data_IF_140281348586
#
_entry.id   IF_140281348586
#
_cell.length_a   1.000
_cell.length_b   1.000
_cell.length_c   1.000
_cell.angle_alpha   90.00
_cell.angle_beta   90.00
_cell.angle_gamma   90.00
#
_symmetry.space_group_name_H-M   'P 1'
#
loop_
_entity.id
_entity.type
_entity.pdbx_description
1 polymer ?
#
# COMPACT_ATOMS: atom_id res chain seq x y z
N UNK A 1 3.74 10.07 52.03
CA UNK A 1 4.71 10.20 50.76
C UNK A 1 3.90 10.63 49.53
N UNK A 2 4.29 11.89 49.46
CA UNK A 2 3.99 13.08 48.50
C UNK A 2 4.24 12.31 47.20
N UNK A 3 2.69 12.42 46.33
CA UNK A 3 3.13 11.88 45.07
C UNK A 3 3.30 13.66 44.58
N UNK A 4 4.43 13.59 43.63
CA UNK A 4 5.10 14.98 43.13
C UNK A 4 4.11 14.88 42.17
N UNK A 5 3.43 15.81 42.06
CA UNK A 5 2.79 16.22 40.33
C UNK A 5 3.72 16.64 39.52
N UNK A 6 4.40 15.82 38.48
CA UNK A 6 5.29 15.97 37.88
C UNK A 6 3.95 17.24 36.57
N UNK A 7 4.63 18.24 36.90
CA UNK A 7 4.53 19.48 35.79
C UNK A 7 4.94 19.09 34.63
N UNK A 8 4.11 18.53 33.66
CA UNK A 8 4.78 17.86 32.68
C UNK A 8 4.39 19.13 31.57
N UNK A 9 5.03 20.18 31.65
CA UNK A 9 5.04 21.88 30.49
C UNK A 9 6.68 20.75 29.31
N UNK A 10 6.10 19.33 28.87
CA UNK A 10 7.11 19.13 28.06
C UNK A 10 7.10 18.93 26.74
N UNK A 11 8.08 19.59 26.06
CA UNK A 11 7.76 18.93 24.52
C UNK A 11 7.54 17.84 24.34
N UNK A 12 6.42 17.71 22.85
CA UNK A 12 5.70 16.14 22.84
C UNK A 12 6.72 15.32 22.99
N UNK A 13 7.80 15.61 22.45
CA UNK A 13 9.41 14.61 22.44
C UNK A 13 10.14 13.84 23.32
N UNK A 14 9.58 14.83 24.73
CA UNK A 14 9.51 14.54 26.37
C UNK A 14 9.49 13.45 26.68
N UNK A 15 8.27 12.59 26.15
CA UNK A 15 7.68 11.34 26.19
C UNK A 15 7.65 10.19 25.19
N UNK A 16 7.57 9.42 24.99
CA UNK A 16 7.79 8.45 23.68
C UNK A 16 6.53 8.74 22.72
N UNK A 17 7.10 8.63 21.60
CA UNK A 17 6.18 9.06 20.44
C UNK A 17 6.27 8.14 19.32
N UNK A 18 5.17 7.34 19.00
CA UNK A 18 5.16 6.58 17.89
C UNK A 18 5.68 7.07 16.51
N UNK A 19 6.48 6.80 16.33
CA UNK A 19 7.16 7.00 15.09
C UNK A 19 6.40 7.44 13.84
N UNK A 20 4.68 6.60 13.97
CA UNK A 20 3.91 7.21 13.19
C UNK A 20 3.05 8.50 13.63
N UNK A 21 3.19 8.99 14.56
CA UNK A 21 2.69 10.05 14.78
C UNK A 21 3.43 11.49 14.69
N UNK A 22 4.78 11.39 13.92
CA UNK A 22 5.09 12.57 13.61
C UNK A 22 6.36 12.44 12.18
N UNK A 23 6.75 11.18 12.17
CA UNK A 23 7.78 10.89 11.23
C UNK A 23 7.10 9.94 9.99
N UNK A 24 6.50 9.49 9.89
CA UNK A 24 5.95 8.27 9.23
C UNK A 24 4.21 8.75 8.75
N UNK A 25 4.06 8.52 7.79
CA UNK A 25 2.60 8.71 7.10
C UNK A 25 2.44 10.35 6.72
N UNK A 26 1.71 10.40 6.18
CA UNK A 26 1.06 11.92 5.67
C UNK A 26 0.64 13.08 6.94
N UNK A 27 0.18 14.24 6.66
CA UNK A 27 -0.45 14.95 7.92
C UNK A 27 -2.08 14.33 7.59
N UNK A 28 -2.50 14.03 6.26
CA UNK A 28 -4.35 13.81 6.17
C UNK A 28 -4.32 12.34 6.39
N UNK A 29 -3.20 11.41 6.71
CA UNK A 29 -3.71 10.35 7.18
C UNK A 29 -3.79 10.08 8.76
N UNK A 30 -2.73 10.99 9.34
CA UNK A 30 -3.01 11.09 10.88
C UNK A 30 -4.10 12.00 11.43
N UNK A 31 -4.26 12.68 10.32
CA UNK A 31 -5.45 13.47 10.68
C UNK A 31 -6.66 12.76 10.61
N UNK A 32 -6.68 11.69 9.69
CA UNK A 32 -7.78 10.88 9.63
C UNK A 32 -7.85 9.96 10.99
N UNK A 33 -7.28 9.13 11.76
CA UNK A 33 -6.47 9.06 12.71
C UNK A 33 -6.45 9.42 13.92
N UNK A 34 -6.98 10.78 14.25
CA UNK A 34 -7.04 11.45 14.72
C UNK A 34 -8.13 11.50 16.02
N UNK A 35 -7.83 11.70 17.41
CA UNK A 35 -8.80 11.60 18.33
C UNK A 35 -9.78 12.26 17.95
N UNK A 36 -9.43 13.92 17.86
CA UNK A 36 -10.75 14.77 17.16
C UNK A 36 -11.16 14.39 16.00
N UNK A 37 -10.77 13.91 14.28
CA UNK A 37 -11.42 12.55 14.00
C UNK A 37 -12.52 12.25 14.25
N UNK A 38 -11.98 11.03 15.30
CA UNK A 38 -13.12 10.50 15.77
C UNK A 38 -13.86 10.38 16.48
N UNK A 39 -14.48 11.51 17.21
CA UNK A 39 -14.74 12.00 17.85
C UNK A 39 -15.72 13.12 17.50
N UNK A 40 -15.62 13.70 15.99
CA UNK A 40 -16.23 14.45 15.17
C UNK A 40 -17.23 13.20 14.71
N UNK A 41 -16.76 12.16 14.26
CA UNK A 41 -17.47 11.27 13.36
C UNK A 41 -18.89 10.67 14.30
N UNK A 42 -18.49 10.17 15.93
CA UNK A 42 -19.19 10.11 16.92
C UNK A 42 -20.42 10.97 16.44
N UNK A 43 -19.79 11.89 16.77
CA UNK A 43 -21.07 13.42 16.70
C UNK A 43 -21.59 13.34 15.74
N UNK A 44 -21.39 12.93 14.62
CA UNK A 44 -21.97 13.44 12.97
C UNK A 44 -22.82 12.01 13.31
N UNK A 45 -22.73 10.49 14.12
CA UNK A 45 -23.14 9.43 13.49
C UNK A 45 -24.90 9.88 15.08
N UNK A 46 -24.27 10.58 16.40
CA UNK A 46 -25.63 10.63 16.74
C UNK A 46 -26.67 11.77 15.96
N UNK A 47 -25.91 12.67 15.17
CA UNK A 47 -26.93 13.56 14.59
C UNK A 47 -27.91 13.30 13.41
N UNK A 48 -27.16 12.05 12.77
CA UNK A 48 -27.70 10.98 11.87
C UNK A 48 -28.76 10.38 12.56
N UNK A 49 -28.71 10.23 14.21
CA UNK A 49 -29.61 9.18 14.63
C UNK A 49 -30.55 9.80 14.98
N UNK A 50 -30.38 11.17 15.63
CA UNK A 50 -31.49 11.86 16.15
C UNK A 50 -32.50 12.51 14.93
N UNK A 51 -31.60 13.05 13.66
CA UNK A 51 -32.33 13.02 12.69
C UNK A 51 -33.23 11.84 11.94
N UNK A 52 -32.91 11.21 12.24
CA UNK A 52 -34.11 10.17 12.03
C UNK A 52 -35.05 9.34 13.35
N UNK A 53 -34.63 9.88 13.84
CA UNK A 53 -35.67 9.67 15.62
C UNK A 53 -36.21 10.80 15.69
N UNK A 54 -36.11 11.93 15.06
CA UNK A 54 -37.12 13.05 14.75
C UNK A 54 -38.20 12.84 13.91
N UNK A 55 -37.74 12.19 12.59
CA UNK A 55 -39.06 11.86 11.62
C UNK A 55 -39.55 10.60 12.18
N UNK A 56 -39.44 9.97 13.53
CA UNK A 56 -40.81 9.38 13.83
C UNK A 56 -41.09 9.79 15.43
N UNK A 57 -40.86 11.09 15.24
CA UNK A 57 -41.54 11.97 16.89
C UNK A 57 -40.69 11.60 17.87
N UNK A 58 -39.81 10.65 18.14
CA UNK A 58 -38.82 10.52 19.12
C UNK A 58 -38.27 11.65 19.97
N UNK A 59 -37.55 12.67 19.08
CA UNK A 59 -37.10 13.64 19.48
C UNK A 59 -37.49 15.25 18.25
N UNK A 60 -37.34 16.17 18.95
CA UNK A 60 -38.15 17.29 18.33
C UNK A 60 -36.92 17.90 17.53
N UNK A 61 -37.23 18.37 16.19
CA UNK A 61 -36.69 19.07 15.73
C UNK A 61 -35.66 20.44 16.38
N UNK A 62 -35.87 21.00 17.30
CA UNK A 62 -35.30 21.74 18.43
C UNK A 62 -34.02 21.16 19.16
N UNK A 63 -34.05 19.98 19.09
CA UNK A 63 -33.07 18.85 19.83
C UNK A 63 -31.76 18.96 18.38
N UNK A 64 -32.64 18.42 17.80
CA UNK A 64 -31.93 18.37 16.43
C UNK A 64 -31.14 19.54 15.94
N UNK A 65 -31.32 20.71 16.04
CA UNK A 65 -30.83 21.77 15.80
C UNK A 65 -29.57 22.01 16.64
N UNK A 66 -30.16 22.10 18.08
CA UNK A 66 -29.25 22.46 19.30
C UNK A 66 -27.76 20.80 18.92
N UNK A 67 -27.93 19.68 18.84
CA UNK A 67 -26.52 18.85 18.51
C UNK A 67 -26.25 19.26 16.90
N UNK A 68 -27.13 19.48 16.25
CA UNK A 68 -26.34 20.10 15.23
C UNK A 68 -25.35 21.12 15.08
N UNK A 69 -25.64 22.08 15.79
CA UNK A 69 -24.61 23.60 16.49
C UNK A 69 -23.55 23.67 17.07
N UNK A 70 -23.52 22.36 17.54
CA UNK A 70 -21.93 21.75 18.03
C UNK A 70 -21.06 20.57 17.73
N UNK A 71 -22.25 19.85 17.22
CA UNK A 71 -21.70 18.73 16.52
C UNK A 71 -20.00 18.98 16.01
N UNK A 72 -19.58 20.09 15.47
CA UNK A 72 -18.35 20.30 15.41
C UNK A 72 -17.26 21.04 16.28
N UNK A 73 -17.75 21.02 17.19
CA UNK A 73 -17.10 21.25 18.69
C UNK A 73 -16.32 20.77 19.44
N UNK A 74 -15.79 19.69 19.08
CA UNK A 74 -14.97 18.81 19.90
C UNK A 74 -14.43 19.35 21.30
N UNK A 75 -14.51 19.52 22.25
CA UNK A 75 -13.83 19.36 23.81
C UNK A 75 -13.21 18.20 24.30
N UNK A 76 -11.79 18.09 23.67
CA UNK A 76 -11.49 16.96 23.59
C UNK A 76 -10.79 17.14 25.33
N UNK A 77 -9.94 17.86 25.53
CA UNK A 77 -9.89 18.13 27.56
C UNK A 77 -11.13 17.89 28.26
N UNK A 78 -11.84 17.99 27.78
CA UNK A 78 -13.04 17.84 28.60
C UNK A 78 -13.76 16.40 28.34
N UNK A 79 -13.37 15.94 27.66
CA UNK A 79 -13.98 14.85 27.59
C UNK A 79 -13.13 13.85 28.05
N UNK A 80 -11.43 13.92 27.73
CA UNK A 80 -10.33 13.30 28.64
C UNK A 80 -10.73 13.43 30.11
N UNK A 81 -10.48 14.53 30.49
CA UNK A 81 -11.25 14.58 31.95
C UNK A 81 -12.37 13.38 32.57
N UNK A 82 -13.58 13.44 31.42
CA UNK A 82 -14.53 12.70 32.64
C UNK A 82 -14.34 11.65 32.32
N UNK A 83 -13.57 10.97 31.26
CA UNK A 83 -13.09 8.85 30.91
C UNK A 83 -11.99 8.94 31.82
N UNK A 84 -11.13 9.78 32.63
CA UNK A 84 -10.36 9.55 33.72
C UNK A 84 -11.43 9.05 35.12
N UNK A 85 -12.33 9.70 35.04
CA UNK A 85 -13.48 9.34 36.07
C UNK A 85 -14.00 8.26 36.06
N UNK A 86 -15.11 8.08 34.77
CA UNK A 86 -15.86 6.96 34.23
C UNK A 86 -14.79 5.62 33.84
N UNK A 87 -14.06 5.85 32.96
CA UNK A 87 -13.38 4.76 32.94
C UNK A 87 -14.19 4.51 31.54
N UNK A 88 -14.41 5.51 30.78
CA UNK A 88 -15.59 4.78 29.27
C UNK A 88 -15.73 6.31 28.01
N UNK A 89 -14.66 5.82 27.15
CA UNK A 89 -14.62 7.16 26.25
C UNK A 89 -16.22 7.44 25.27
N UNK A 90 -16.46 6.61 24.53
CA UNK A 90 -17.34 6.97 24.50
C UNK A 90 -18.41 7.92 25.21
N UNK A 91 -18.64 6.75 26.19
CA UNK A 91 -19.92 8.11 27.54
C UNK A 91 -19.17 9.19 27.79
N UNK A 92 -17.89 9.42 28.13
CA UNK A 92 -17.48 10.92 28.22
C UNK A 92 -17.68 11.43 27.08
N UNK A 93 -17.66 11.47 26.05
CA UNK A 93 -17.52 12.01 24.78
C UNK A 93 -19.52 12.33 25.36
N UNK A 94 -20.44 11.28 25.09
CA UNK A 94 -21.67 11.41 25.27
C UNK A 94 -21.77 12.32 26.65
N UNK A 95 -21.10 12.87 27.72
CA UNK A 95 -20.86 13.68 28.41
C UNK A 95 -20.85 15.23 28.15
N UNK A 96 -19.65 15.16 27.53
CA UNK A 96 -18.92 16.17 26.93
C UNK A 96 -19.58 16.98 25.83
N UNK A 97 -20.47 16.22 24.86
CA UNK A 97 -21.12 16.74 24.16
C UNK A 97 -22.44 17.28 24.71
N UNK A 98 -23.06 16.57 25.53
CA UNK A 98 -24.50 17.16 26.52
C UNK A 98 -24.28 18.27 26.96
N UNK A 99 -23.07 18.48 27.36
CA UNK A 99 -23.00 19.83 28.44
C UNK A 99 -22.82 20.62 27.70
N UNK A 100 -22.46 20.65 26.10
CA UNK A 100 -22.49 21.52 25.12
C UNK A 100 -24.24 22.11 24.78
N UNK A 101 -25.29 21.05 24.76
CA UNK A 101 -26.25 20.80 24.12
C UNK A 101 -27.36 21.09 25.30
N UNK A 102 -27.61 22.38 25.50
CA UNK A 102 -28.88 22.51 27.20
C UNK A 102 -30.25 22.35 26.14
N UNK A 103 -30.57 21.55 24.85
CA UNK A 103 -31.56 21.33 24.83
C UNK A 103 -31.74 19.92 24.06
N UNK A 104 -30.61 19.84 23.08
CA UNK A 104 -30.62 18.26 23.10
C UNK A 104 -29.33 17.09 23.64
N UNK A 105 -29.13 18.05 24.63
CA UNK A 105 -27.89 17.07 25.34
C UNK A 105 -28.92 15.56 25.69
N UNK A 106 -30.19 15.83 26.49
CA UNK A 106 -31.26 14.82 26.88
C UNK A 106 -31.56 13.48 26.03
N UNK A 107 -31.12 13.34 24.94
CA UNK A 107 -31.74 12.77 23.99
C UNK A 107 -30.83 12.42 23.28
N UNK A 108 -29.16 12.44 23.72
CA UNK A 108 -27.90 11.75 22.95
C UNK A 108 -27.95 10.04 23.22
N UNK A 109 -27.45 9.67 22.39
CA UNK A 109 -27.15 7.92 22.42
C UNK A 109 -28.34 6.96 23.05
N UNK A 110 -29.72 7.80 22.66
CA UNK A 110 -31.08 7.01 22.72
C UNK A 110 -31.27 5.59 21.76
N UNK A 111 -31.19 4.50 22.75
CA UNK A 111 -31.74 3.33 22.46
C UNK A 111 -29.76 2.53 21.46
N UNK A 112 -28.95 3.44 21.55
CA UNK A 112 -28.56 3.44 20.69
C UNK A 112 -27.42 2.52 22.22
N UNK A 113 -26.43 1.22 21.05
CA UNK A 113 -24.67 0.94 22.24
C UNK A 113 -23.79 1.44 21.63
N UNK A 114 -22.73 1.07 22.54
CA UNK A 114 -21.34 2.35 22.17
C UNK A 114 -21.35 1.96 20.40
N UNK A 115 -20.69 0.45 20.29
CA UNK A 115 -20.46 -0.31 19.04
C UNK A 115 -21.76 0.18 17.93
N UNK A 116 -22.78 0.91 17.87
CA UNK A 116 -23.62 1.20 17.18
C UNK A 116 -22.92 2.79 16.45
N UNK A 117 -22.61 3.31 17.86
CA UNK A 117 -21.57 4.68 17.29
C UNK A 117 -19.92 4.43 16.72
N UNK A 118 -19.14 3.59 17.49
CA UNK A 118 -18.05 3.28 17.06
C UNK A 118 -17.97 2.77 16.03
N UNK A 119 -18.08 1.78 15.71
CA UNK A 119 -18.29 0.59 14.69
C UNK A 119 -18.22 1.28 13.42
N UNK A 120 -19.68 2.15 13.31
CA UNK A 120 -19.79 2.94 12.26
C UNK A 120 -18.95 3.79 11.92
N UNK A 121 -18.42 4.35 12.62
CA UNK A 121 -17.46 5.63 12.88
C UNK A 121 -16.31 4.72 12.35
N UNK A 122 -15.43 3.55 12.85
CA UNK A 122 -14.98 3.08 11.98
C UNK A 122 -14.68 2.46 10.72
N UNK A 123 -16.15 2.09 10.35
CA UNK A 123 -16.26 1.97 8.73
C UNK A 123 -15.97 3.25 8.06
N UNK A 124 -16.42 4.18 8.61
CA UNK A 124 -16.06 5.41 8.32
C UNK A 124 -14.72 5.88 7.56
N UNK A 125 -13.66 5.75 8.59
CA UNK A 125 -12.31 6.01 8.68
C UNK A 125 -11.45 5.07 7.90
N UNK A 126 -12.42 4.34 8.06
CA UNK A 126 -11.59 2.74 6.56
C UNK A 126 -12.34 3.45 5.13
N UNK A 127 -13.00 3.42 5.33
CA UNK A 127 -13.25 4.44 4.02
C UNK A 127 -12.59 5.00 3.38
N UNK A 128 -12.57 6.55 4.24
CA UNK A 128 -12.27 7.91 3.94
C UNK A 128 -10.17 7.35 3.83
N UNK A 129 -9.85 6.20 4.77
CA UNK A 129 -8.27 6.16 4.48
C UNK A 129 -8.00 5.40 3.45
N UNK A 130 -8.92 4.49 2.82
CA UNK A 130 -8.65 3.44 1.73
C UNK A 130 -8.85 4.31 0.75
N UNK A 131 -9.86 5.29 0.67
CA UNK A 131 -9.92 6.39 -0.84
C UNK A 131 -8.45 7.25 -0.97
N UNK A 132 -7.98 7.79 0.40
CA UNK A 132 -6.29 8.28 0.02
C UNK A 132 -5.08 7.19 -0.62
N UNK A 133 -5.31 6.30 0.53
CA UNK A 133 -4.47 4.72 0.01
C UNK A 133 -4.84 5.12 -1.78
N UNK A 134 -5.89 4.90 -2.19
CA UNK A 134 -6.19 4.36 -3.79
C UNK A 134 -5.72 5.89 -4.62
N UNK A 135 -5.85 7.01 -3.94
CA UNK A 135 -5.41 7.80 -4.57
C UNK A 135 -4.04 7.96 -5.16
N UNK A 136 -3.24 7.69 -4.38
CA UNK A 136 -1.66 7.71 -4.12
C UNK A 136 -1.15 6.35 -4.65
N UNK A 137 -2.31 5.41 -4.63
CA UNK A 137 -1.86 4.26 -5.53
C UNK A 137 -2.31 4.25 -7.02
N UNK A 138 -3.09 5.20 -7.28
CA UNK A 138 -3.24 5.43 -9.17
C UNK A 138 -2.36 6.78 -9.68
N UNK A 139 -1.64 7.72 -8.28
CA UNK A 139 -0.48 8.57 -8.96
C UNK A 139 0.90 7.97 -9.03
N UNK A 140 1.05 7.04 -8.40
CA UNK A 140 2.17 5.75 -8.00
C UNK A 140 2.02 5.32 -9.32
N UNK A 141 1.26 4.59 -9.96
CA UNK A 141 1.30 4.10 -11.10
C UNK A 141 1.34 5.06 -12.20
N UNK A 142 0.78 6.34 -12.56
CA UNK A 142 0.94 7.01 -13.54
C UNK A 142 2.21 7.71 -13.71
N UNK A 143 3.19 7.65 -12.02
CA UNK A 143 4.61 7.69 -12.27
C UNK A 143 5.51 6.30 -12.97
N UNK A 144 5.16 5.25 -12.56
CA UNK A 144 5.44 4.07 -13.17
C UNK A 144 5.36 4.04 -14.69
N UNK A 145 4.17 4.39 -14.92
CA UNK A 145 3.78 3.97 -16.56
C UNK A 145 4.63 5.75 -17.36
N UNK A 146 4.88 6.30 -16.57
CA UNK A 146 6.11 7.46 -17.12
C UNK A 146 7.24 7.30 -17.46
N UNK A 147 7.79 6.21 -16.59
CA UNK A 147 9.44 5.65 -16.72
C UNK A 147 9.43 4.56 -17.12
N UNK A 148 8.22 3.65 -17.36
CA UNK A 148 8.17 2.30 -18.36
C UNK A 148 8.09 2.88 -19.70
N UNK A 149 7.19 4.20 -20.20
CA UNK A 149 7.86 4.95 -21.55
C UNK A 149 8.65 4.92 -22.01
N UNK A 150 9.53 6.01 -21.10
CA UNK A 150 11.00 6.71 -21.00
C UNK A 150 12.04 5.29 -21.86
N UNK A 151 11.38 4.33 -20.55
CA UNK A 151 12.83 3.16 -20.95
C UNK A 151 12.51 1.94 -21.74
N UNK A 152 11.16 2.00 -22.66
CA UNK A 152 10.92 1.01 -23.23
C UNK A 152 11.58 0.15 -23.96
N UNK A 153 12.12 1.26 -24.73
CA UNK A 153 13.07 0.16 -25.77
C UNK A 153 14.28 0.15 -25.49
N UNK A 154 15.15 0.65 -24.27
CA UNK A 154 16.20 0.88 -23.60
C UNK A 154 16.89 -0.75 -23.70
N UNK A 155 17.52 -1.54 -24.16
CA UNK A 155 17.66 -2.95 -23.90
C UNK A 155 18.54 -3.10 -22.50
N UNK A 156 18.02 -4.29 -21.46
CA UNK A 156 19.40 -4.45 -20.57
C UNK A 156 19.59 -5.89 -20.47
N UNK A 157 20.31 -6.34 -19.80
CA UNK A 157 20.52 -7.64 -19.19
C UNK A 157 19.44 -8.22 -17.99
N UNK A 158 18.38 -9.22 -18.54
CA UNK A 158 17.81 -10.11 -17.59
C UNK A 158 18.83 -10.68 -16.49
N UNK A 159 18.19 -10.96 -15.48
CA UNK A 159 18.86 -12.32 -14.47
C UNK A 159 17.59 -12.41 -13.87
N UNK A 160 18.62 -14.35 -13.95
CA UNK A 160 17.03 -15.34 -13.39
C UNK A 160 18.59 -16.04 -12.19
N UNK A 161 18.10 -16.29 -11.03
CA UNK A 161 19.21 -16.56 -10.33
C UNK A 161 20.29 -15.71 -9.86
N UNK A 162 20.10 -14.35 -10.51
CA UNK A 162 20.96 -13.13 -9.81
C UNK A 162 22.60 -13.68 -10.95
N UNK A 163 22.28 -14.66 -12.02
CA UNK A 163 22.96 -14.89 -13.37
C UNK A 163 22.81 -14.38 -14.25
N UNK A 164 23.25 -13.74 -15.41
CA UNK A 164 23.25 -12.91 -16.42
C UNK A 164 22.26 -14.02 -17.70
N UNK A 165 21.24 -14.11 -17.72
CA UNK A 165 20.18 -14.38 -18.93
C UNK A 165 20.26 -14.30 -20.35
N UNK A 166 19.07 -13.43 -20.70
CA UNK A 166 18.93 -12.97 -21.86
C UNK A 166 18.54 -11.34 -21.86
N UNK A 167 18.54 -10.62 -23.06
CA UNK A 167 18.44 -9.39 -22.86
C UNK A 167 16.46 -8.76 -22.77
N UNK A 168 16.31 -7.89 -21.99
CA UNK A 168 15.23 -7.52 -21.74
C UNK A 168 15.03 -6.09 -22.14
N UNK A 169 14.27 -5.09 -21.44
CA UNK A 169 13.96 -3.87 -22.08
C UNK A 169 14.11 -2.92 -20.17
N UNK A 170 14.75 -1.94 -20.11
CA UNK A 170 14.29 -1.41 -18.52
C UNK A 170 13.07 -0.99 -18.28
N UNK A 171 12.39 -0.38 -19.31
CA UNK A 171 10.80 -0.71 -19.14
C UNK A 171 9.84 -1.90 -19.25
N UNK A 172 10.30 -2.61 -19.45
CA UNK A 172 9.42 -4.18 -19.29
C UNK A 172 10.02 -4.20 -17.89
N UNK A 173 10.92 -4.23 -17.48
CA UNK A 173 11.49 -4.69 -16.19
C UNK A 173 10.96 -4.07 -14.97
N UNK A 174 10.52 -2.25 -15.47
CA UNK A 174 9.51 -1.47 -14.45
C UNK A 174 8.02 -1.91 -14.21
N UNK A 175 7.61 -2.46 -15.92
CA UNK A 175 6.36 -3.16 -16.19
C UNK A 175 6.28 -4.32 -15.14
N UNK A 176 6.90 -4.82 -15.08
CA UNK A 176 5.94 -6.31 -13.61
C UNK A 176 5.77 -5.23 -12.30
N UNK A 177 6.57 -4.32 -12.01
CA UNK A 177 5.84 -3.98 -10.83
C UNK A 177 5.02 -2.94 -10.93
N UNK A 178 4.75 -2.46 -12.31
CA UNK A 178 3.49 -1.60 -12.08
C UNK A 178 2.20 -2.74 -12.38
N UNK A 179 2.77 -3.66 -12.61
CA UNK A 179 1.25 -5.13 -13.18
C UNK A 179 0.87 -5.32 -11.60
N UNK A 180 2.09 -5.49 -11.03
CA UNK A 180 1.68 -5.87 -9.11
C UNK A 180 0.96 -5.28 -8.49
N UNK A 181 1.27 -3.63 -8.88
CA UNK A 181 0.46 -2.48 -7.99
C UNK A 181 -0.74 -2.41 -8.66
N UNK A 182 -0.76 -2.64 -10.03
CA UNK A 182 -2.30 -2.65 -10.38
C UNK A 182 -3.54 -3.62 -9.87
N UNK A 183 -2.47 -4.75 -9.45
CA UNK A 183 -3.33 -5.92 -8.62
C UNK A 183 -4.01 -5.20 -7.37
N UNK A 184 -2.85 -4.66 -6.75
CA UNK A 184 -2.80 -4.30 -5.28
C UNK A 184 -4.05 -3.00 -5.52
N UNK A 185 -4.06 -2.05 -6.63
CA UNK A 185 -5.05 -1.02 -6.73
C UNK A 185 -6.60 -1.71 -6.88
N UNK A 186 -6.57 -2.78 -7.86
CA UNK A 186 -8.05 -3.03 -8.12
C UNK A 186 -8.23 -4.55 -6.97
N UNK A 187 -7.16 -4.70 -5.93
CA UNK A 187 -7.90 -5.40 -4.64
C UNK A 187 -8.15 -4.51 -3.36
N UNK A 188 -7.43 -3.21 -3.19
CA UNK A 188 -8.35 -2.05 -2.42
C UNK A 188 -9.34 -1.46 -2.95
N UNK A 189 -9.58 -1.53 -4.14
CA UNK A 189 -10.82 -0.53 -4.99
C UNK A 189 -11.88 -1.67 -4.58
N UNK A 190 -11.63 -2.81 -4.99
CA UNK A 190 -12.72 -4.11 -4.04
C UNK A 190 -13.12 -3.96 -2.41
N UNK A 191 -11.81 -3.80 -1.77
CA UNK A 191 -12.77 -3.67 -0.78
C UNK A 191 -12.74 -2.71 -0.10
N UNK A 192 -12.58 -1.27 -0.33
CA UNK A 192 -12.87 -0.12 -0.54
C UNK A 192 -14.71 -0.03 -0.58
N UNK A 193 -15.22 -0.55 -2.21
CA UNK A 193 -16.51 -1.00 -2.40
C UNK A 193 -17.38 -1.59 -1.42
N UNK A 194 -16.27 -2.77 -0.18
CA UNK A 194 -17.44 -3.26 0.11
C UNK A 194 -17.64 -3.39 1.65
N UNK A 195 -16.75 -1.76 2.10
CA UNK A 195 -16.77 -1.39 3.22
C UNK A 195 -18.30 -1.56 3.94
N UNK A 196 -19.04 -1.80 5.16
CA UNK A 196 -19.92 -1.51 5.75
C UNK A 196 -20.10 -1.14 6.99
N UNK A 197 -21.21 -0.24 7.13
CA UNK A 197 -21.58 -0.35 8.82
C UNK A 197 -22.03 -1.33 9.61
N UNK A 198 -21.50 -1.28 11.01
CA UNK A 198 -22.75 -2.36 11.63
C UNK A 198 -24.15 -2.43 11.57
N UNK A 199 -24.42 -0.82 11.19
CA UNK A 199 -26.09 -0.47 11.38
C UNK A 199 -26.30 -0.26 12.99
N UNK A 200 -27.35 -0.15 12.99
CA UNK A 200 -28.19 0.54 14.31
C UNK A 200 -29.10 -1.06 14.48
N UNK A 201 -28.18 -1.87 15.89
CA UNK A 201 -28.44 -3.02 15.39
C UNK A 201 -28.59 -3.17 17.15
N UNK A 202 -28.32 -2.38 18.06
CA UNK A 202 -28.15 -2.16 19.63
C UNK A 202 -26.79 -3.39 20.43
N UNK A 203 -27.44 -3.99 21.25
CA UNK A 203 -26.08 -4.72 22.23
C UNK A 203 -25.82 -5.61 21.77
N UNK A 204 -26.77 -6.56 20.78
CA UNK A 204 -26.43 -8.14 20.26
C UNK A 204 -26.78 -8.35 18.88
N UNK A 205 -27.11 -7.34 18.59
CA UNK A 205 -27.62 -7.14 16.83
C UNK A 205 -29.30 -7.69 16.78
N UNK A 206 -29.83 -7.49 17.49
CA UNK A 206 -31.70 -7.87 17.44
C UNK A 206 -32.33 -6.66 17.10
N UNK A 207 -31.71 -5.42 17.59
CA UNK A 207 -32.36 -4.17 17.27
C UNK A 207 -33.78 -3.76 18.10
N UNK A 208 -33.83 -4.08 19.29
CA UNK A 208 -34.50 -4.98 20.30
C UNK A 208 -35.17 -3.58 20.67
N UNK A 209 -34.37 -2.36 21.31
CA UNK A 209 -34.09 -1.43 21.68
C UNK A 209 -35.16 -0.28 20.69
N UNK A 210 -34.88 -0.31 19.56
CA UNK A 210 -35.23 0.25 18.65
C UNK A 210 -36.30 -0.26 18.35
N UNK A 211 -36.55 -1.21 17.97
CA UNK A 211 -37.91 -1.64 17.70
C UNK A 211 -39.12 -1.14 18.84
N UNK A 212 -38.62 -1.69 20.29
CA UNK A 212 -39.85 -0.72 21.00
C UNK A 212 -39.73 0.64 21.01
N UNK A 213 -38.77 1.40 20.88
CA UNK A 213 -39.04 2.92 20.36
C UNK A 213 -40.18 3.21 19.43
N UNK A 214 -39.66 2.65 18.22
CA UNK A 214 -40.62 2.26 17.17
C UNK A 214 -41.96 2.76 17.27
N UNK A 215 -41.98 1.11 17.92
CA UNK A 215 -43.34 0.41 18.20
C UNK A 215 -44.38 1.64 18.80
N UNK A 216 -43.76 2.12 19.84
CA UNK A 216 -44.22 2.95 20.78
C UNK A 216 -45.09 4.33 20.24
N UNK A 217 -45.01 4.78 18.60
CA UNK A 217 -45.29 5.55 17.72
C UNK A 217 -45.30 5.51 16.77
N UNK A 218 -45.39 4.33 16.00
CA UNK A 218 -45.48 3.88 14.57
C UNK A 218 -45.44 2.22 14.02
N UNK A 219 -46.53 2.11 13.32
CA UNK A 219 -47.13 1.00 12.98
C UNK A 219 -46.46 -0.15 12.06
N UNK A 220 -44.98 0.31 11.67
CA UNK A 220 -44.12 -0.31 11.14
C UNK A 220 -42.52 -0.18 11.04
N UNK A 221 -41.96 -1.60 11.47
CA UNK A 221 -40.81 -2.06 12.26
C UNK A 221 -39.41 -1.20 11.97
N UNK A 222 -38.17 -0.99 12.73
CA UNK A 222 -37.02 -1.14 12.89
C UNK A 222 -36.02 -1.01 11.04
N UNK A 223 -36.60 -1.52 10.17
CA UNK A 223 -35.66 -1.74 8.93
C UNK A 223 -35.98 -0.05 8.05
N UNK A 224 -36.92 0.60 8.57
CA UNK A 224 -36.97 2.09 7.61
C UNK A 224 -36.27 2.79 8.61
N UNK A 225 -36.13 2.50 10.05
CA UNK A 225 -35.37 3.39 10.70
C UNK A 225 -33.70 3.19 10.58
N UNK A 226 -33.49 2.11 10.35
CA UNK A 226 -31.79 1.73 10.26
C UNK A 226 -31.39 2.42 9.28
N UNK A 227 -31.96 2.01 7.98
CA UNK A 227 -32.07 2.73 6.15
C UNK A 227 -31.84 4.16 6.76
N UNK A 228 -32.72 4.86 7.47
CA UNK A 228 -32.54 6.79 7.28
C UNK A 228 -31.23 6.89 7.79
N UNK A 229 -30.84 6.46 9.12
CA UNK A 229 -29.47 6.95 9.74
C UNK A 229 -28.51 6.26 9.04
N UNK A 230 -28.53 5.12 8.22
CA UNK A 230 -26.84 4.65 7.11
C UNK A 230 -27.19 5.46 5.64
N UNK A 231 -28.38 5.81 5.27
CA UNK A 231 -28.48 6.48 4.13
C UNK A 231 -27.53 8.06 4.33
N UNK A 232 -27.78 9.16 6.11
CA UNK A 232 -27.53 9.95 6.09
C UNK A 232 -26.20 9.90 6.06
N UNK A 233 -25.07 8.83 7.04
CA UNK A 233 -23.86 8.43 6.94
C UNK A 233 -23.40 8.10 5.45
N UNK A 234 -24.24 7.62 4.39
CA UNK A 234 -23.59 7.33 3.42
C UNK A 234 -22.81 6.35 3.23
N UNK A 235 -23.67 5.02 4.28
CA UNK A 235 -22.72 4.19 4.34
C UNK A 235 -24.16 2.97 4.55
N UNK A 236 -23.65 1.72 3.77
CA UNK A 236 -24.18 0.28 3.44
C UNK A 236 -24.15 -0.53 4.93
N UNK A 237 -25.36 -0.53 5.89
CA UNK A 237 -24.94 -1.68 6.88
C UNK A 237 -24.74 -3.23 6.38
N UNK A 238 -23.96 -3.98 7.88
CA UNK A 238 -24.03 -5.31 7.28
C UNK A 238 -25.62 -5.90 7.89
N UNK A 239 -26.36 -6.83 7.06
CA UNK A 239 -27.46 -7.66 6.84
C UNK A 239 -27.14 -8.59 8.48
N UNK A 240 -26.36 -8.96 9.18
CA UNK A 240 -26.28 -9.67 10.46
C UNK A 240 -25.00 -9.04 11.08
N UNK A 241 -25.22 -8.36 12.16
CA UNK A 241 -24.44 -7.84 12.97
C UNK A 241 -24.24 -8.49 14.73
N UNK A 242 -23.40 -9.05 15.47
CA UNK A 242 -23.72 -9.03 17.13
C UNK A 242 -23.59 -7.20 17.80
N UNK A 243 -22.82 -7.43 18.54
CA UNK A 243 -22.58 -6.08 19.52
C UNK A 243 -21.84 -5.30 18.22
N UNK A 244 -20.99 -5.93 17.53
CA UNK A 244 -19.77 -5.18 16.61
C UNK A 244 -20.24 -5.58 15.57
N UNK A 245 -19.71 -5.05 14.27
CA UNK A 245 -19.69 -5.42 12.83
C UNK A 245 -18.80 -6.89 12.84
N UNK A 246 -18.57 -8.25 12.07
CA UNK A 246 -18.20 -8.85 11.10
C UNK A 246 -16.46 -8.63 11.57
N UNK A 247 -15.79 -8.68 12.30
CA UNK A 247 -14.50 -8.15 12.51
C UNK A 247 -13.20 -9.12 11.58
N UNK A 248 -13.74 -10.28 10.56
CA UNK A 248 -13.23 -9.54 9.28
C UNK A 248 -13.11 -8.58 8.31
N UNK A 249 -14.11 -7.74 8.15
CA UNK A 249 -13.98 -6.39 7.33
C UNK A 249 -12.42 -6.05 7.83
N UNK A 250 -11.86 -5.76 9.10
CA UNK A 250 -10.46 -5.62 9.60
C UNK A 250 -9.38 -6.47 8.88
N UNK A 251 -9.39 -7.78 9.00
CA UNK A 251 -8.58 -8.58 8.30
C UNK A 251 -8.76 -8.36 7.01
N UNK A 252 -9.69 -8.17 6.51
CA UNK A 252 -9.81 -8.01 4.62
C UNK A 252 -9.01 -6.33 4.50
N UNK A 253 -8.93 -5.42 5.39
CA UNK A 253 -8.33 -4.69 4.94
C UNK A 253 -7.22 -4.61 5.22
N UNK A 254 -6.93 -5.05 6.00
CA UNK A 254 -5.12 -5.15 6.79
C UNK A 254 -4.30 -6.15 5.32
N UNK A 255 -5.08 -7.32 5.37
CA UNK A 255 -4.67 -8.00 4.37
C UNK A 255 -4.17 -7.11 2.51
N UNK A 256 -5.56 -6.99 2.05
CA UNK A 256 -5.10 -5.71 1.08
C UNK A 256 -3.71 -4.72 0.98
N UNK A 257 -3.80 -4.18 2.42
CA UNK A 257 -2.89 -3.48 3.23
C UNK A 257 -1.25 -3.88 3.15
N UNK A 258 -1.26 -5.20 3.53
CA UNK A 258 0.05 -6.09 3.26
C UNK A 258 0.07 -6.05 2.62
N UNK A 259 -0.28 -6.72 1.01
CA UNK A 259 -0.64 -6.60 -0.20
C UNK A 259 0.20 -5.98 -0.77
N UNK A 260 0.01 -4.04 -0.95
CA UNK A 260 0.51 -3.25 -1.79
C UNK A 260 1.69 -3.31 -0.85
N UNK A 261 1.89 -3.32 0.26
CA UNK A 261 3.38 -3.69 0.90
C UNK A 261 4.36 -4.71 0.50
N UNK A 262 3.74 -5.60 0.37
CA UNK A 262 4.53 -7.00 -0.71
C UNK A 262 5.23 -6.52 -1.95
N UNK A 263 4.11 -5.43 -2.71
CA UNK A 263 4.31 -5.41 -4.02
C UNK A 263 5.52 -4.05 -4.14
N UNK A 264 5.59 -3.22 -3.12
CA UNK A 264 6.62 -2.26 -3.11
C UNK A 264 7.84 -2.79 -2.38
N UNK A 265 7.64 -3.80 -1.61
CA UNK A 265 9.34 -4.73 -1.32
C UNK A 265 9.29 -5.29 -2.01
N UNK A 266 8.94 -5.81 -2.80
CA UNK A 266 9.61 -6.32 -4.44
C UNK A 266 10.27 -5.85 -4.78
N UNK A 267 9.89 -4.23 -5.40
CA UNK A 267 10.10 -3.17 -6.13
C UNK A 267 11.59 -2.95 -5.37
N UNK A 268 11.66 -2.09 -4.17
CA UNK A 268 13.03 -1.76 -3.31
C UNK A 268 13.83 -2.70 -3.61
N UNK A 269 13.20 -4.12 -3.08
CA UNK A 269 14.36 -5.43 -2.67
C UNK A 269 15.11 -5.09 -3.87
N UNK A 270 14.97 -5.59 -5.08
CA UNK A 270 15.44 -5.79 -6.51
C UNK A 270 16.20 -3.86 -7.18
N UNK A 271 15.59 -3.23 -6.37
CA UNK A 271 16.43 -2.08 -6.32
C UNK A 271 17.63 -1.40 -5.74
N UNK A 272 17.47 -2.75 -4.60
CA UNK A 272 18.91 -2.56 -3.99
C UNK A 272 19.60 -3.46 -4.01
N UNK A 273 19.32 -4.69 -5.08
CA UNK A 273 20.31 -5.06 -5.69
C UNK A 273 20.61 -4.85 -6.86
N UNK A 274 19.76 -4.32 -7.98
CA UNK A 274 20.75 -3.33 -9.10
C UNK A 274 21.27 -1.81 -8.99
N UNK A 275 21.05 -1.57 -7.17
CA UNK A 275 22.61 -0.65 -6.94
C UNK A 275 23.43 -0.82 -6.96
N UNK A 276 23.20 -2.50 -6.29
CA UNK A 276 25.30 -3.00 -5.72
C UNK A 276 25.60 -2.37 -6.97
N UNK A 277 27.08 -2.26 -6.83
CA UNK A 277 28.40 -1.72 -7.45
C UNK A 277 28.70 -2.95 -8.59
N UNK A 278 28.47 -4.81 -8.34
CA UNK A 278 28.45 -5.14 -9.18
C UNK A 278 27.73 -5.24 -10.40
N UNK A 279 26.34 -4.71 -10.16
CA UNK A 279 25.41 -4.46 -11.28
C UNK A 279 25.51 -2.72 -11.52
N UNK A 280 25.30 -2.02 -10.58
CA UNK A 280 25.19 -0.77 -10.80
C UNK A 280 24.18 0.37 -11.56
N UNK A 281 23.60 -0.73 -12.54
CA UNK A 281 22.27 -0.11 -13.52
C UNK A 281 21.55 1.13 -12.79
N UNK A 282 21.09 1.19 -11.80
CA UNK A 282 19.88 1.44 -10.57
C UNK A 282 19.88 2.12 -9.69
N UNK A 283 19.75 3.42 -9.40
CA UNK A 283 19.71 4.39 -7.73
C UNK A 283 19.14 4.86 -7.76
N UNK A 284 18.32 4.66 -6.23
CA UNK A 284 17.62 5.71 -5.98
C UNK A 284 18.38 7.63 -5.66
N UNK A 285 17.32 8.26 -6.05
CA UNK A 285 18.20 9.88 -5.93
C UNK A 285 18.49 10.01 -5.07
N UNK A 286 20.02 10.69 -5.52
CA UNK A 286 20.53 11.41 -4.27
C UNK A 286 20.60 13.02 -4.25
N UNK A 287 20.21 13.82 -3.10
CA UNK A 287 20.06 14.91 -2.73
C UNK A 287 21.18 15.56 -2.83
N UNK A 288 21.60 16.93 -2.80
CA UNK A 288 22.59 17.32 -2.91
C UNK A 288 23.70 17.57 -1.68
N UNK A 289 22.53 18.11 -0.79
CA UNK A 289 22.87 17.76 0.98
C UNK A 289 22.78 16.65 1.56
N UNK A 290 22.13 15.31 1.16
CA UNK A 290 22.24 14.20 1.57
C UNK A 290 23.40 13.55 1.78
N UNK A 291 23.20 13.36 3.04
CA UNK A 291 24.87 12.30 3.61
C UNK A 291 24.40 10.97 3.67
N UNK A 292 24.99 10.19 2.70
CA UNK A 292 25.20 8.78 2.74
C UNK A 292 25.49 8.06 3.51
N UNK A 293 26.80 8.27 4.04
CA UNK A 293 27.01 7.33 4.91
C UNK A 293 28.12 8.60 5.44
N UNK A 294 28.49 8.22 7.02
CA UNK A 294 28.96 9.19 8.10
C UNK A 294 30.12 9.16 7.97
N UNK A 295 30.70 7.60 7.93
CA UNK A 295 32.34 7.71 7.71
C UNK A 295 32.90 7.40 6.16
N UNK A 296 31.95 7.34 5.46
CA UNK A 296 32.62 7.17 3.94
C UNK A 296 31.75 8.31 2.76
N UNK A 297 31.81 9.30 2.67
CA UNK A 297 31.44 10.28 2.07
C UNK A 297 30.84 9.73 0.52
N UNK A 298 31.43 9.13 -0.23
CA UNK A 298 31.25 8.64 -1.52
C UNK A 298 30.28 7.71 -1.48
N UNK A 299 29.60 6.76 -0.07
CA UNK A 299 29.18 5.82 0.19
C UNK A 299 27.59 6.14 0.09
N UNK A 300 26.51 5.68 -1.35
CA UNK A 300 25.68 6.10 -1.27
C UNK A 300 24.82 4.90 -1.03
N UNK A 301 24.22 4.90 0.19
CA UNK A 301 22.94 3.69 0.08
C UNK A 301 21.81 3.52 -0.09
N UNK A 302 20.92 2.90 -0.24
CA UNK A 302 19.67 2.90 -1.00
C UNK A 302 18.36 2.66 0.37
N UNK A 303 18.66 4.27 1.24
CA UNK A 303 18.15 4.23 2.58
C UNK A 303 16.28 4.11 2.57
N UNK A 304 16.22 5.06 1.40
CA UNK A 304 14.49 4.91 1.21
C UNK A 304 14.27 3.59 0.66
N UNK A 305 14.83 2.93 -0.20
CA UNK A 305 14.30 1.50 -0.26
C UNK A 305 14.48 0.33 0.88
N UNK A 306 15.83 0.31 1.62
CA UNK A 306 15.37 0.00 3.25
C UNK A 306 14.35 0.32 3.75
N UNK A 307 14.26 1.53 3.71
CA UNK A 307 13.05 1.95 4.43
C UNK A 307 11.50 1.20 3.78
N UNK A 308 11.75 1.38 2.44
CA UNK A 308 10.51 0.52 2.46
C UNK A 308 9.97 -1.05 2.98
N UNK A 309 11.33 -1.92 2.62
CA UNK A 309 11.40 -3.45 2.79
C UNK A 309 11.32 -3.05 4.53
N UNK A 310 12.02 -2.77 4.90
CA UNK A 310 11.65 -2.85 6.49
C UNK A 310 10.14 -2.64 7.23
N UNK A 311 9.29 -1.38 6.46
CA UNK A 311 7.91 -0.65 6.74
C UNK A 311 7.18 -2.29 6.48
N UNK A 312 7.35 -2.36 5.44
CA UNK A 312 6.58 -3.22 4.64
C UNK A 312 6.79 -4.86 5.21
N UNK A 313 7.84 -5.15 6.16
CA UNK A 313 7.65 -6.35 6.87
C UNK A 313 7.03 -6.17 8.07
N UNK A 314 6.61 -4.87 8.85
CA UNK A 314 5.73 -4.50 9.95
C UNK A 314 4.45 -4.45 9.57
N UNK A 315 3.99 -3.99 7.92
CA UNK A 315 2.90 -3.83 7.80
C UNK A 315 2.19 -5.41 7.59
N UNK A 316 2.94 -6.57 6.89
CA UNK A 316 2.84 -7.79 6.69
C UNK A 316 2.34 -8.86 8.04
N UNK A 317 2.78 -8.17 9.18
CA UNK A 317 2.21 -9.02 10.36
C UNK A 317 1.02 -8.61 10.92
N UNK A 318 0.84 -7.04 10.68
CA UNK A 318 -0.61 -7.20 11.66
C UNK A 318 -2.38 -7.40 10.97
N UNK A 319 -2.37 -8.12 9.64
CA UNK A 319 -2.93 -8.85 9.23
C UNK A 319 -3.49 -10.04 10.61
N UNK A 320 -2.42 -10.79 10.82
CA UNK A 320 -2.60 -11.58 11.43
C UNK A 320 -3.24 -11.58 12.93
N UNK A 321 -2.98 -10.20 13.53
CA UNK A 321 -3.74 -9.43 14.39
C UNK A 321 -5.34 -9.54 14.25
N UNK A 322 -5.52 -8.86 13.11
CA UNK A 322 -6.99 -8.88 12.74
C UNK A 322 -7.61 -10.14 12.68
N UNK A 323 -7.00 -11.42 12.08
CA UNK A 323 -7.31 -12.25 12.16
C UNK A 323 -7.82 -13.00 13.02
N UNK A 324 -6.90 -13.25 14.33
CA UNK A 324 -7.10 -13.36 15.51
C UNK A 324 -8.21 -12.79 16.34
N UNK A 325 -8.80 -11.35 16.16
CA UNK A 325 -9.68 -10.75 16.41
C UNK A 325 -11.09 -11.29 15.68
N UNK A 326 -10.65 -11.33 14.53
CA UNK A 326 -12.28 -12.05 13.96
C UNK A 326 -12.26 -13.86 14.04
N UNK A 327 -11.39 -14.32 14.32
CA UNK A 327 -11.33 -15.98 14.69
C UNK A 327 -11.55 -15.79 16.11
N UNK A 328 -11.32 -15.22 17.06
CA UNK A 328 -11.58 -15.42 18.57
C UNK A 328 -12.68 -14.34 19.15
N UNK A 329 -13.29 -13.80 18.03
CA UNK A 329 -14.66 -13.15 18.66
C UNK A 329 -15.62 -14.39 19.00
N UNK A 330 -16.04 -13.94 20.78
CA UNK A 330 -16.72 -14.80 21.65
C UNK A 330 -18.46 -14.42 21.23
N UNK A 331 -18.77 -15.39 20.92
CA UNK A 331 -20.23 -15.05 20.74
C UNK A 331 -20.55 -13.70 20.41
N UNK A 332 -21.87 -12.97 20.87
CA UNK A 332 -21.97 -11.56 20.43
C UNK A 332 -21.25 -10.98 20.64
N UNK A 333 -20.21 -10.39 21.73
CA UNK A 333 -19.30 -10.16 22.07
C UNK A 333 -18.23 -10.33 22.85
N UNK A 334 -16.74 -10.17 22.97
CA UNK A 334 -15.08 -9.89 23.47
C UNK A 334 -15.02 -8.42 23.24
N UNK A 335 -14.23 -8.15 24.13
CA UNK A 335 -13.32 -6.86 24.50
C UNK A 335 -12.04 -6.75 24.08
N UNK A 336 -11.39 -8.25 23.62
CA UNK A 336 -10.09 -8.33 23.75
C UNK A 336 -9.45 -7.94 22.56
N UNK A 337 -10.38 -7.89 21.35
CA UNK A 337 -9.94 -7.25 20.39
C UNK A 337 -9.92 -5.65 20.29
N UNK A 338 -10.36 -4.72 21.34
CA UNK A 338 -10.55 -3.22 21.14
C UNK A 338 -9.32 -2.54 21.30
N UNK A 339 -8.20 -3.31 22.45
CA UNK A 339 -7.10 -2.41 22.62
C UNK A 339 -6.48 -2.53 21.69
N UNK A 340 -5.90 -3.64 20.71
CA UNK A 340 -5.12 -3.88 19.71
C UNK A 340 -5.75 -3.44 18.62
N UNK A 341 -6.62 -3.01 18.12
CA UNK A 341 -7.81 -2.40 16.95
C UNK A 341 -6.90 -1.10 16.86
N UNK A 342 -7.10 -0.65 18.17
CA UNK A 342 -6.48 1.18 18.49
C UNK A 342 -4.97 1.55 17.75
N UNK A 343 -4.49 0.31 17.83
CA UNK A 343 -3.18 0.25 17.48
C UNK A 343 -3.05 -0.08 16.10
N UNK A 344 -3.64 -1.22 15.58
CA UNK A 344 -3.06 -1.89 13.78
C UNK A 344 -3.85 -1.55 13.28
N UNK A 345 -5.19 -0.66 13.33
CA UNK A 345 -5.87 -0.07 12.40
C UNK A 345 -5.21 1.33 11.71
N UNK A 346 -4.80 2.10 12.35
CA UNK A 346 -3.93 3.31 12.01
C UNK A 346 -2.96 3.33 11.72
N UNK A 347 -2.05 2.52 12.01
CA UNK A 347 -0.50 2.15 12.29
C UNK A 347 -0.84 1.18 10.49
N UNK A 348 -1.22 0.63 10.49
CA UNK A 348 -1.58 -0.18 8.91
C UNK A 348 -1.90 0.82 7.73
N UNK A 349 -2.83 1.67 8.45
CA UNK A 349 -3.08 2.74 6.78
C UNK A 349 -1.53 3.73 7.25
N UNK A 350 -1.13 4.84 7.91
CA UNK A 350 -0.10 5.49 8.34
C UNK A 350 1.50 4.86 7.53
N UNK A 351 1.32 3.23 7.98
CA UNK A 351 2.44 2.79 7.16
C UNK A 351 2.78 2.54 5.57
N UNK A 352 1.02 2.08 5.10
CA UNK A 352 0.94 2.01 3.58
C UNK A 352 1.21 3.30 3.00
N UNK A 353 0.79 4.53 3.55
CA UNK A 353 0.74 5.78 2.91
C UNK A 353 2.00 6.49 2.87
N UNK A 354 3.03 5.82 3.94
CA UNK A 354 4.38 6.27 4.32
C UNK A 354 5.17 5.32 2.76
N UNK A 355 4.88 4.04 2.97
CA UNK A 355 5.55 3.24 1.60
C UNK A 355 5.32 4.03 0.18
N UNK A 356 3.52 4.51 0.02
CA UNK A 356 3.40 4.92 -1.29
C UNK A 356 3.99 6.23 -1.69
N UNK A 357 4.04 7.20 -0.54
CA UNK A 357 5.05 8.44 -0.94
C UNK A 357 6.49 7.96 -0.73
N UNK A 358 7.27 7.16 -0.08
CA UNK A 358 8.03 6.81 -0.30
C UNK A 358 8.46 6.52 -1.47
N UNK A 359 7.78 5.21 -2.22
CA UNK A 359 7.88 4.51 -3.79
C UNK A 359 7.72 5.82 -4.62
N UNK A 360 6.62 6.53 -4.51
CA UNK A 360 6.61 7.87 -5.48
C UNK A 360 7.64 8.70 -5.66
N UNK A 361 8.37 8.80 -4.48
CA UNK A 361 9.84 9.60 -4.59
C UNK A 361 10.74 8.86 -5.02
N UNK A 362 10.97 7.60 -4.85
CA UNK A 362 11.74 6.60 -5.42
C UNK A 362 11.89 5.98 -6.92
N UNK A 363 10.34 6.42 -7.24
CA UNK A 363 10.03 6.04 -9.42
C UNK A 363 10.42 7.15 -10.03
N UNK A 364 10.09 7.80 -9.04
CA UNK A 364 9.68 9.42 -9.95
C UNK A 364 11.31 10.23 -9.86
N UNK A 365 12.29 9.80 -8.92
CA UNK A 365 13.33 9.70 -9.67
C UNK A 365 14.52 9.17 -9.47
N UNK A 366 14.17 7.71 -9.97
CA UNK A 366 15.01 7.02 -10.38
C UNK A 366 15.98 7.15 -10.78
N UNK A 367 17.47 7.40 -10.73
CA UNK A 367 18.35 6.98 -11.68
C UNK A 367 19.07 6.02 -12.19
N UNK A 368 18.59 6.13 -13.65
CA UNK A 368 19.21 5.08 -14.54
C UNK A 368 20.70 5.17 -15.02
N UNK A 369 21.70 4.33 -14.49
CA UNK A 369 23.40 4.46 -14.99
C UNK A 369 23.03 4.07 -16.57
N UNK A 370 23.45 4.59 -17.48
CA UNK A 370 23.41 4.41 -18.89
C UNK A 370 24.85 3.19 -19.80
N UNK A 371 25.56 3.96 -18.54
CA UNK A 371 26.96 3.81 -18.97
C UNK A 371 27.26 2.07 -18.22
N UNK A 372 26.72 1.84 -16.99
CA UNK A 372 26.45 0.74 -16.50
C UNK A 372 25.70 -0.37 -16.74
N UNK A 373 24.63 0.25 -17.46
CA UNK A 373 23.74 -0.54 -18.29
C UNK A 373 24.59 -1.35 -19.65
N UNK A 374 25.23 -0.25 -20.23
CA UNK A 374 26.32 -0.94 -21.87
C UNK A 374 26.93 -1.37 -21.89
N UNK A 375 27.97 -1.27 -20.17
CA UNK A 375 29.03 -2.20 -19.69
C UNK A 375 28.66 -3.93 -19.53
N UNK A 376 27.11 -3.56 -18.94
CA UNK A 376 26.59 -5.48 -18.10
C UNK A 376 26.40 -5.66 -19.92
N UNK A 377 25.61 -5.28 -20.73
CA UNK A 377 25.14 -5.44 -21.42
C UNK A 377 25.91 -6.65 -22.91
N UNK A 378 27.22 -5.45 -22.52
CA UNK A 378 28.77 -6.08 -23.54
C UNK A 378 29.07 -7.08 -23.00
N UNK A 379 29.32 -7.12 -21.44
CA UNK A 379 29.68 -8.09 -21.27
C UNK A 379 28.80 -9.34 -21.09
N UNK A 380 27.81 -9.75 -21.25
CA UNK A 380 26.89 -11.04 -20.99
C UNK A 380 25.79 -11.17 -22.46
N UNK A 381 25.62 -10.11 -22.92
CA UNK A 381 24.52 -10.01 -24.31
C UNK A 381 24.77 -11.18 -25.04
N UNK A 382 26.48 -10.79 -25.74
CA UNK A 382 26.81 -12.14 -26.88
C UNK A 382 26.91 -13.40 -26.30
N UNK A 383 26.33 -13.84 -24.86
CA UNK A 383 26.73 -15.11 -24.60
C UNK A 383 24.64 -15.70 -25.15
N UNK A 384 24.02 -14.97 -24.58
CA UNK A 384 22.58 -15.03 -24.85
C UNK A 384 22.64 -14.70 -26.73
N UNK A 385 23.10 -14.14 -27.39
CA UNK A 385 22.97 -14.09 -28.53
C UNK A 385 23.54 -15.48 -29.65
N UNK A 386 24.11 -16.34 -28.73
CA UNK A 386 24.93 -17.06 -29.52
C UNK A 386 23.72 -18.22 -30.24
N UNK A 387 22.96 -18.45 -29.84
CA UNK A 387 21.55 -19.23 -30.40
C UNK A 387 21.41 -18.67 -31.32
N UNK A 388 21.03 -17.69 -31.54
CA UNK A 388 20.79 -17.11 -33.33
C UNK A 388 21.89 -17.29 -34.30
N UNK A 389 23.36 -17.25 -33.98
CA UNK A 389 24.73 -17.87 -34.40
C UNK A 389 24.33 -19.06 -34.92
N UNK A 390 23.99 -19.88 -33.84
CA UNK A 390 23.71 -21.93 -33.91
C UNK A 390 22.71 -21.83 -34.80
N UNK A 391 21.41 -21.02 -34.91
CA UNK A 391 20.35 -21.44 -35.78
C UNK A 391 20.25 -20.62 -37.15
N UNK A 392 21.39 -19.88 -37.32
CA UNK A 392 21.51 -19.21 -38.85
C UNK A 392 22.60 -20.47 -39.40
N UNK A 393 23.66 -20.67 -38.81
CA UNK A 393 24.72 -21.73 -39.27
C UNK A 393 24.00 -22.90 -39.65
N UNK A 394 22.89 -23.74 -38.97
CA UNK A 394 22.33 -24.68 -39.27
C UNK A 394 21.48 -24.62 -40.35
N UNK A 395 21.08 -23.44 -40.25
CA UNK A 395 19.85 -23.18 -41.54
C UNK A 395 20.65 -22.96 -42.98
N UNK A 396 21.88 -22.66 -42.88
CA UNK A 396 22.84 -22.45 -44.22
C UNK A 396 23.61 -24.28 -44.33
N UNK A 397 23.42 -24.97 -43.48
CA UNK A 397 23.67 -26.56 -43.75
C UNK A 397 24.75 -26.97 -42.65
N UNK A 398 25.06 -26.40 -41.63
CA UNK A 398 26.35 -26.51 -40.54
C UNK A 398 25.27 -27.56 -39.91
N UNK A 399 25.97 -28.42 -39.43
CA UNK A 399 26.02 -29.70 -37.99
C UNK A 399 25.45 -29.09 -36.98
N UNK A 400 24.49 -29.53 -36.69
CA UNK A 400 24.40 -29.04 -35.36
C UNK A 400 24.89 -28.92 -33.77
N UNK A 401 25.35 -30.20 -33.53
CA UNK A 401 26.17 -30.84 -32.81
C UNK A 401 27.33 -30.31 -32.92
N UNK A 402 28.22 -30.03 -33.91
CA UNK A 402 29.60 -29.45 -34.39
C UNK A 402 29.23 -28.19 -33.73
N UNK A 403 28.40 -27.22 -34.45
CA UNK A 403 28.15 -25.85 -33.98
C UNK A 403 28.22 -25.57 -32.52
N UNK A 404 27.32 -26.31 -32.11
CA UNK A 404 26.98 -26.01 -30.57
C UNK A 404 28.55 -26.28 -29.64
N UNK A 405 29.32 -27.33 -30.21
CA UNK A 405 30.14 -27.48 -29.52
C UNK A 405 31.34 -26.70 -29.60
N UNK A 406 31.41 -25.44 -31.02
CA UNK A 406 32.35 -25.03 -30.75
C UNK A 406 32.12 -23.55 -29.95
N UNK A 407 30.82 -23.18 -30.05
CA UNK A 407 29.91 -22.17 -29.65
C UNK A 407 30.07 -22.11 -28.16
N UNK A 408 30.14 -23.70 -27.36
CA UNK A 408 30.20 -23.63 -26.13
C UNK A 408 31.71 -23.64 -25.23
N UNK A 409 32.55 -24.27 -26.69
CA UNK A 409 34.19 -23.86 -26.22
C UNK A 409 34.73 -22.35 -26.20
N UNK A 410 34.42 -21.62 -27.01
CA UNK A 410 34.17 -20.03 -26.92
C UNK A 410 33.92 -19.77 -25.99
N UNK A 411 32.09 -19.79 -26.12
CA UNK A 411 31.81 -19.83 -24.21
C UNK A 411 32.64 -19.81 -23.50
N UNK A 412 33.25 -21.21 -23.00
CA UNK A 412 34.07 -20.64 -21.61
C UNK A 412 35.37 -20.42 -21.60
N UNK A 413 35.72 -20.69 -23.05
CA UNK A 413 36.84 -19.36 -22.69
C UNK A 413 36.57 -17.69 -22.22
N UNK A 414 35.51 -17.48 -23.42
CA UNK A 414 35.30 -15.81 -22.95
C UNK A 414 34.69 -15.54 -21.45
N UNK A 415 33.69 -16.73 -21.09
CA UNK A 415 33.55 -16.43 -19.98
C UNK A 415 34.82 -16.30 -18.82
N UNK A 416 35.66 -17.03 -18.43
CA UNK A 416 36.81 -16.64 -18.02
C UNK A 416 37.57 -15.68 -17.96
N UNK A 417 37.35 -14.88 -19.20
CA UNK A 417 38.17 -13.52 -19.42
C UNK A 417 36.81 -12.38 -18.44
N UNK A 418 35.87 -12.86 -18.69
CA UNK A 418 34.68 -11.51 -18.37
C UNK A 418 35.05 -11.75 -16.66
N UNK A 419 34.92 -13.55 -16.19
CA UNK A 419 35.40 -13.00 -14.77
C UNK A 419 36.71 -12.58 -14.53
N UNK A 420 37.52 -12.56 -14.74
CA UNK A 420 38.86 -11.83 -14.92
C UNK A 420 38.46 -10.35 -14.88
N UNK A 421 37.40 -10.04 -15.20
CA UNK A 421 37.71 -8.40 -15.51
C UNK A 421 37.74 -8.00 -16.63
N UNK A 422 37.92 -8.78 -17.66
CA UNK A 422 38.15 -8.30 -19.38
C UNK A 422 37.35 -7.99 -20.09
N UNK A 423 37.28 -7.57 -21.08
CA UNK A 423 36.21 -7.37 -22.24
C UNK A 423 35.96 -8.96 -22.56
N UNK A 424 34.64 -9.07 -23.08
CA UNK A 424 34.30 -10.17 -23.47
C UNK A 424 34.63 -10.69 -24.97
N UNK A 425 35.55 -11.23 -25.39
CA UNK A 425 36.14 -11.87 -27.14
C UNK A 425 35.11 -12.37 -27.62
N UNK A 426 34.05 -12.68 -26.74
CA UNK A 426 33.27 -14.27 -28.00
C UNK A 426 32.64 -14.20 -29.20
N UNK A 427 32.34 -12.28 -29.25
CA UNK A 427 31.51 -12.30 -30.47
C UNK A 427 33.17 -12.15 -31.65
N UNK A 428 34.28 -11.96 -31.15
CA UNK A 428 35.28 -12.12 -32.19
C UNK A 428 35.92 -13.05 -32.19
N UNK A 429 36.03 -13.80 -31.05
CA UNK A 429 36.03 -15.61 -31.65
C UNK A 429 35.70 -15.86 -32.59
N UNK A 430 34.57 -16.00 -32.37
CA UNK A 430 33.09 -16.44 -33.09
C UNK A 430 33.26 -16.17 -34.39
N UNK A 431 33.21 -14.86 -35.09
CA UNK A 431 33.31 -14.45 -36.08
C UNK A 431 34.67 -14.23 -36.67
N UNK A 432 35.90 -15.40 -36.05
CA UNK A 432 37.21 -15.41 -36.97
C UNK A 432 37.30 -16.81 -36.87
N UNK A 433 36.64 -17.76 -36.69
CA UNK A 433 36.46 -18.77 -36.71
C UNK A 433 36.01 -19.65 -37.73
N UNK A 434 37.22 -20.20 -38.43
CA UNK A 434 36.91 -20.92 -40.12
C UNK A 434 35.58 -21.80 -40.47
N UNK A 435 35.22 -22.50 -39.10
CA UNK A 435 34.05 -24.09 -38.81
C UNK A 435 32.76 -22.97 -39.41
N UNK A 436 33.10 -21.80 -38.45
CA UNK A 436 31.66 -21.04 -38.67
C UNK A 436 31.39 -20.15 -39.76
N UNK A 437 32.58 -19.74 -40.03
CA UNK A 437 32.84 -18.28 -41.08
C UNK A 437 32.60 -19.48 -42.97
N UNK A 438 32.85 -20.91 -42.86
CA UNK A 438 32.50 -21.67 -43.78
C UNK A 438 31.00 -22.24 -44.52
N UNK A 439 29.99 -21.44 -42.96
CA UNK A 439 28.32 -21.54 -43.21
C UNK A 439 28.11 -19.63 -43.30
N UNK A 440 28.66 -19.05 -42.89
CA UNK A 440 28.38 -17.46 -42.34
C UNK A 440 29.17 -16.53 -42.31
N UNK A 441 28.60 -15.15 -43.53
CA UNK A 441 29.71 -14.29 -43.56
C UNK A 441 29.73 -14.02 -42.29
N UNK A 442 31.25 -13.20 -41.90
CA UNK A 442 31.71 -12.93 -40.31
C UNK A 442 31.13 -11.40 -40.03
N UNK A 443 30.58 -10.78 -41.21
CA UNK A 443 29.73 -9.44 -40.82
C UNK A 443 27.89 -9.96 -40.52
N UNK A 444 27.62 -10.97 -40.86
CA UNK A 444 26.49 -11.68 -40.90
C UNK A 444 26.42 -12.47 -39.60
N UNK A 445 27.85 -13.04 -38.96
CA UNK A 445 27.73 -13.61 -37.48
C UNK A 445 27.96 -12.56 -37.00
N UNK A 446 28.80 -11.32 -36.99
CA UNK A 446 28.69 -10.42 -35.97
C UNK A 446 27.54 -9.85 -35.65
N UNK A 447 26.57 -9.34 -36.82
CA UNK A 447 25.03 -8.93 -36.76
C UNK A 447 24.10 -9.98 -35.36
N UNK A 448 24.19 -11.18 -36.03
CA UNK A 448 23.66 -12.00 -35.32
C UNK A 448 23.83 -11.86 -33.71
N UNK A 449 25.10 -11.68 -33.29
CA UNK A 449 25.89 -11.47 -32.12
C UNK A 449 25.73 -10.22 -31.34
N UNK A 450 24.96 -9.36 -32.07
CA UNK A 450 24.12 -7.91 -31.57
C UNK A 450 23.17 -8.29 -30.65
N UNK A 451 23.54 -8.31 -29.98
CA UNK A 451 21.69 -8.71 -29.24
C UNK A 451 20.88 -7.43 -28.40
N UNK A 452 21.50 -6.50 -29.12
CA UNK A 452 20.09 -5.22 -28.82
C UNK A 452 18.87 -5.03 -29.25
N UNK A 453 18.95 -6.14 -30.43
CA UNK A 453 17.67 -6.16 -31.08
C UNK A 453 16.89 -7.48 -30.65
N UNK A 454 17.29 -8.18 -29.53
CA UNK A 454 17.16 -9.35 -29.37
C UNK A 454 16.11 -9.42 -27.67
N UNK A 455 15.36 -8.31 -27.73
CA UNK A 455 14.58 -8.16 -26.88
C UNK A 455 13.31 -8.49 -27.21
N UNK A 456 12.79 -9.33 -27.89
CA UNK A 456 11.43 -9.91 -28.19
C UNK A 456 10.32 -8.88 -28.56
N UNK A 457 8.77 -9.21 -27.47
CA UNK A 457 7.91 -8.51 -27.27
C UNK A 457 8.05 -7.43 -26.06
N UNK A 458 8.90 -7.44 -26.19
CA UNK A 458 9.76 -6.61 -24.49
C UNK A 458 8.96 -5.18 -24.08
N UNK A 459 9.37 -4.00 -25.70
CA UNK A 459 8.87 -3.02 -25.89
C UNK A 459 7.25 -2.81 -25.75
N UNK A 460 6.97 -3.44 -26.70
CA UNK A 460 5.40 -3.52 -27.06
C UNK A 460 4.70 -3.81 -25.50
N UNK A 461 5.09 -4.94 -24.80
CA UNK A 461 4.47 -4.94 -23.84
C UNK A 461 4.50 -4.18 -22.58
N UNK A 462 5.95 -3.28 -22.12
CA UNK A 462 5.93 -2.70 -21.54
C UNK A 462 4.86 -1.29 -21.42
N UNK A 463 4.55 -0.59 -22.94
CA UNK A 463 4.20 0.07 -23.64
C UNK A 463 2.23 -0.58 -23.09
N UNK A 464 1.91 -1.64 -23.27
CA UNK A 464 0.55 -2.45 -22.95
C UNK A 464 0.24 -1.79 -21.55
N UNK A 465 1.54 -2.19 -20.66
CA UNK A 465 1.41 -1.86 -18.74
C UNK A 465 1.30 -0.25 -18.73
N UNK A 466 2.13 0.46 -19.46
CA UNK A 466 2.01 1.78 -19.00
C UNK A 466 0.72 2.35 -19.41
N UNK A 467 -0.06 2.09 -20.64
CA UNK A 467 -1.34 2.51 -21.08
C UNK A 467 -2.07 1.81 -20.11
N UNK A 468 -2.09 0.68 -19.56
CA UNK A 468 -3.25 0.26 -18.74
C UNK A 468 -3.27 1.23 -17.24
N UNK A 469 -1.99 1.23 -16.45
CA UNK A 469 -1.48 1.81 -15.62
C UNK A 469 -1.90 3.69 -15.50
N UNK A 470 -1.78 4.12 -16.81
CA UNK A 470 -2.54 5.48 -17.07
C UNK A 470 -3.76 5.64 -16.76
N UNK A 471 -4.78 4.72 -17.46
CA UNK A 471 -6.21 4.50 -17.77
C UNK A 471 -6.97 4.50 -16.53
N UNK A 472 -6.44 3.90 -15.76
CA UNK A 472 -7.15 3.11 -14.43
C UNK A 472 -7.74 4.23 -13.92
N UNK A 473 -9.21 4.11 -14.02
CA UNK A 473 -10.42 5.20 -13.51
C UNK A 473 -10.87 5.63 -12.12
#
# INVERSE_FOLDING_TARGET
MGHSSFDIRHSPFDIYQSPFTWRYGSDEMRAMWSEVHKRKLWRSIWLALAEAQSQFGLVTPEQVDDLRAHADQVDLDRALEIEAEIKHDLMAEVKAFAEQCPVGGGILHLGATSADIEDNADALRLRESLDLILEKSKSLLKTFAAQIEKWADTPTMAFTHLQPAEPTTIGYRLAQYAQDLMMDHAELSRVRAGIKGKGFKGAVGTSAAYVELALAKVSQPSQGFESLVMRALDLEPFDAATQTYPRKQDWRVLNALAGLGMSLHKFAFDLRVLQSPPIGEWSEPFGAKQVGSSAMPFKRNPINAEKIDSLARYLAQLPRIAWDNAANSLLERTLDDSANRRIILPEAFLCADELLMTAQKLIGGLVIDEAAVARNFAAYAPFAATERLLMAAVTAGADRQAMHEIIREHSMQAWAEVKAGRSNPLADALCANARITRYLDPQAARSLLDARGYVGDAPGRARLIAAQSSSER
#
